data_IF_556907996750
#
_entry.id   IF_556907996750
#
_cell.length_a   1.000
_cell.length_b   1.000
_cell.length_c   1.000
_cell.angle_alpha   90.00
_cell.angle_beta   90.00
_cell.angle_gamma   90.00
#
_symmetry.space_group_name_H-M   'P 1'
#
loop_
_entity.id
_entity.type
_entity.pdbx_description
1 polymer ?
#
# COMPACT_ATOMS: atom_id res chain seq x y z
N UNK A 1 -0.22 8.72 -8.44
CA UNK A 1 1.13 7.90 -7.97
C UNK A 1 1.42 8.76 -6.75
N UNK A 2 2.31 8.17 -6.22
CA UNK A 2 2.79 9.75 -4.82
C UNK A 2 4.11 8.63 -4.07
N UNK A 3 4.82 9.28 -3.54
CA UNK A 3 5.93 8.68 -2.58
C UNK A 3 5.99 9.01 -1.44
N UNK A 4 6.63 7.41 -0.57
CA UNK A 4 6.28 7.32 0.92
C UNK A 4 8.49 7.31 0.93
N UNK A 5 8.52 7.98 1.64
CA UNK A 5 10.15 7.84 2.72
C UNK A 5 9.99 7.12 3.98
N UNK A 6 10.97 6.17 3.93
CA UNK A 6 10.96 5.14 5.08
C UNK A 6 12.54 4.92 5.19
N UNK A 7 13.87 5.59 5.98
CA UNK A 7 14.45 5.37 6.57
C UNK A 7 15.90 5.19 5.98
N UNK A 8 15.80 6.65 5.15
CA UNK A 8 16.79 6.41 4.00
C UNK A 8 15.84 6.43 2.57
N UNK A 9 15.35 5.15 2.69
CA UNK A 9 15.18 4.90 1.16
C UNK A 9 13.54 5.51 0.75
N UNK A 10 12.92 5.36 -0.64
CA UNK A 10 12.01 5.83 -1.17
C UNK A 10 11.47 4.54 -1.73
N UNK A 11 10.24 4.89 -1.51
CA UNK A 11 8.88 3.83 -1.88
C UNK A 11 8.38 4.41 -2.73
N UNK A 12 7.56 3.57 -4.05
CA UNK A 12 6.45 4.57 -4.97
C UNK A 12 5.25 4.05 -4.51
N UNK A 13 3.95 4.65 -4.59
CA UNK A 13 2.80 3.40 -4.02
C UNK A 13 2.28 4.29 -5.23
N UNK A 14 0.60 3.78 -5.79
CA UNK A 14 0.01 3.81 -6.57
C UNK A 14 -1.20 3.54 -5.62
N UNK A 15 -2.78 4.24 -6.42
CA UNK A 15 -4.07 3.67 -6.23
C UNK A 15 -4.58 2.66 -7.33
N UNK A 16 -4.97 1.59 -6.63
CA UNK A 16 -5.70 0.81 -7.96
C UNK A 16 -6.64 1.39 -8.32
N UNK A 17 -6.88 1.74 -9.49
CA UNK A 17 -8.30 2.06 -9.71
C UNK A 17 -9.03 1.10 -10.01
N UNK A 18 -9.02 -0.27 -10.01
CA UNK A 18 -9.77 -1.38 -10.81
C UNK A 18 -9.48 -2.85 -10.23
N UNK A 19 -10.46 -3.26 -9.10
CA UNK A 19 -10.81 -3.91 -8.89
C UNK A 19 -12.37 -3.87 -8.22
N UNK A 20 -13.09 -4.98 -8.51
CA UNK A 20 -14.43 -5.64 -7.82
C UNK A 20 -14.60 -5.24 -5.87
N UNK A 21 -13.83 -3.76 -5.77
CA UNK A 21 -13.78 -4.17 -4.16
C UNK A 21 -14.27 -2.74 -3.81
N UNK A 22 -15.74 -2.59 -2.73
CA UNK A 22 -15.89 -1.44 -2.36
C UNK A 22 -14.98 -0.89 -1.86
N UNK A 23 -14.18 -0.31 -1.84
CA UNK A 23 -13.29 0.44 -0.82
C UNK A 23 -12.44 0.84 -1.57
N UNK A 24 -11.08 1.39 -1.18
CA UNK A 24 -9.74 1.76 -1.45
C UNK A 24 -9.03 0.61 -1.55
N UNK A 25 -7.91 0.83 -2.49
CA UNK A 25 -6.78 -0.36 -2.76
C UNK A 25 -5.43 0.82 -3.24
N UNK A 26 -4.34 0.44 -1.70
CA UNK A 26 -3.02 1.44 -2.40
C UNK A 26 -2.37 0.06 -2.54
N UNK A 27 -1.44 0.39 -4.02
CA UNK A 27 -0.41 -0.22 -4.00
C UNK A 27 1.07 0.00 -3.98
N UNK A 28 2.17 -0.51 -2.98
CA UNK A 28 3.73 0.08 -2.44
C UNK A 28 4.01 -0.90 -3.39
N UNK A 29 5.01 -0.07 -4.63
CA UNK A 29 5.79 -0.68 -5.62
C UNK A 29 7.40 -1.20 -4.72
N UNK A 30 8.25 -1.57 -5.32
CA UNK A 30 9.78 -1.82 -5.60
C UNK A 30 9.84 -0.74 -6.27
N UNK A 31 11.67 -0.56 -6.52
CA UNK A 31 12.10 0.30 -7.92
C UNK A 31 12.13 -0.34 -8.62
N UNK A 32 12.01 -1.57 -8.85
CA UNK A 32 11.64 -2.43 -10.48
C UNK A 32 9.91 -2.13 -10.71
N UNK A 33 9.28 -1.37 -10.33
CA UNK A 33 7.65 -1.53 -10.17
C UNK A 33 7.22 -2.43 -9.98
N UNK A 34 7.46 -3.74 -9.44
CA UNK A 34 6.79 -4.85 -9.32
C UNK A 34 5.98 -4.52 -7.76
N UNK A 35 5.20 -4.84 -7.51
CA UNK A 35 4.22 -4.67 -5.84
C UNK A 35 4.73 -5.36 -4.89
N UNK A 36 5.12 -4.94 -3.76
CA UNK A 36 5.57 -5.09 -2.58
C UNK A 36 5.23 -6.08 -2.00
N UNK A 37 3.62 -4.90 -1.66
CA UNK A 37 2.36 -5.64 -0.71
C UNK A 37 1.43 -4.55 -1.32
N UNK A 38 0.01 -4.71 -1.14
CA UNK A 38 -1.23 -3.83 -1.10
C UNK A 38 -1.97 -3.89 -0.07
N UNK A 39 -2.90 -2.84 0.20
CA UNK A 39 -3.73 -2.39 1.16
C UNK A 39 -4.68 -2.13 0.62
N UNK A 40 -5.85 -3.01 1.20
CA UNK A 40 -7.20 -3.21 1.19
C UNK A 40 -8.21 -2.39 2.07
N UNK A 41 -8.79 -1.43 1.44
CA UNK A 41 -9.52 -0.76 2.97
C UNK A 41 -10.60 -0.86 2.01
N UNK A 42 -11.53 -1.64 2.65
CA UNK A 42 -13.50 -1.71 2.69
C UNK A 42 -13.99 -0.42 3.21
N UNK A 43 -15.22 -0.21 2.38
CA UNK A 43 -15.38 0.88 3.22
C UNK A 43 -16.21 0.05 4.28
N UNK A 44 -16.69 -1.32 4.31
CA UNK A 44 -17.10 -1.90 5.69
C UNK A 44 -16.29 -2.96 5.84
N UNK A 45 -15.84 -3.36 7.06
CA UNK A 45 -15.17 -4.62 7.33
C UNK A 45 -13.13 -3.71 8.09
N UNK A 46 -12.66 -5.32 7.85
CA UNK A 46 -11.39 -5.01 8.44
C UNK A 46 -10.91 -4.35 7.30
N UNK A 47 -9.57 -3.59 7.69
CA UNK A 47 -8.22 -3.49 6.69
C UNK A 47 -7.09 -4.59 6.14
N UNK A 48 -7.32 -5.04 4.89
CA UNK A 48 -6.27 -6.18 4.43
C UNK A 48 -4.58 -5.39 4.17
N UNK A 49 -3.74 -6.20 4.88
CA UNK A 49 -1.91 -5.70 3.87
C UNK A 49 -2.04 -7.28 3.26
N UNK A 50 -2.00 -7.38 1.99
CA UNK A 50 -1.42 -8.61 1.18
C UNK A 50 0.49 -8.17 0.64
N UNK A 51 1.24 -9.23 1.07
CA UNK A 51 2.61 -8.87 0.86
C UNK A 51 2.77 -10.51 -0.11
N UNK A 52 3.76 -9.61 -1.36
CA UNK A 52 4.17 -10.49 -2.14
C UNK A 52 5.52 -10.74 -2.55
N UNK A 53 6.26 -9.73 -1.74
CA UNK A 53 7.42 -9.94 -1.23
C UNK A 53 7.77 -11.13 -0.17
N UNK A 54 8.98 -11.98 -0.30
CA UNK A 54 9.44 -12.43 1.14
C UNK A 54 9.40 -12.06 2.30
N UNK A 55 9.58 -10.92 2.08
CA UNK A 55 10.11 -9.60 3.17
C UNK A 55 9.77 -8.60 3.31
N UNK A 56 8.99 -7.91 3.98
CA UNK A 56 8.32 -6.49 3.79
C UNK A 56 8.85 -5.81 5.12
N UNK A 57 9.27 -4.72 5.07
CA UNK A 57 9.55 -3.77 6.51
C UNK A 57 8.28 -3.40 7.15
N UNK A 58 8.33 -3.75 8.16
CA UNK A 58 7.29 -3.46 8.92
C UNK A 58 6.60 -1.95 9.23
N UNK A 59 7.51 -1.46 9.59
CA UNK A 59 7.72 0.25 9.13
C UNK A 59 6.97 0.85 7.75
N UNK A 60 7.31 0.20 6.92
CA UNK A 60 6.58 0.47 5.63
C UNK A 60 5.34 0.06 5.62
N UNK A 61 5.19 -0.93 6.02
CA UNK A 61 3.45 -1.09 6.01
C UNK A 61 2.77 -0.39 6.76
N UNK A 62 3.22 0.00 8.17
CA UNK A 62 2.87 1.07 9.25
C UNK A 62 2.55 2.15 8.39
N UNK A 63 3.80 2.97 7.72
CA UNK A 63 3.63 3.94 6.63
C UNK A 63 2.74 4.12 5.98
N UNK A 64 2.70 3.06 4.76
CA UNK A 64 1.52 2.95 3.86
C UNK A 64 -0.06 3.06 4.18
N UNK A 65 0.05 2.43 5.24
CA UNK A 65 -1.41 2.26 6.08
C UNK A 65 -1.80 3.82 6.43
N UNK A 66 -0.96 4.29 6.84
CA UNK A 66 -1.35 5.93 7.76
C UNK A 66 -2.06 6.31 6.09
N UNK A 67 -1.28 6.21 4.85
CA UNK A 67 -1.75 7.06 3.39
C UNK A 67 -2.69 6.68 3.36
N UNK A 68 -3.17 4.74 3.42
CA UNK A 68 -4.56 4.85 3.05
C UNK A 68 -5.45 5.36 3.63
N UNK A 69 -5.40 5.28 5.14
CA UNK A 69 -6.15 5.85 5.94
C UNK A 69 -6.86 6.74 5.87
N UNK A 70 -5.68 8.17 5.30
CA UNK A 70 -6.13 9.67 4.99
C UNK A 70 -6.85 9.80 3.52
N UNK A 71 -7.29 8.98 2.98
CA UNK A 71 -8.04 8.65 1.88
C UNK A 71 -8.85 8.26 1.59
N UNK A 72 -9.61 7.65 2.98
CA UNK A 72 -11.08 7.14 3.58
C UNK A 72 -11.93 8.33 3.97
#
# INVERSE_FOLDING_TARGET
MGTLALNDSLFEYQWASDVEFDGIRLEVLAENGETLFDISVPELGPTMVNTFAREVEADLIVAALAIAQQRK
#
